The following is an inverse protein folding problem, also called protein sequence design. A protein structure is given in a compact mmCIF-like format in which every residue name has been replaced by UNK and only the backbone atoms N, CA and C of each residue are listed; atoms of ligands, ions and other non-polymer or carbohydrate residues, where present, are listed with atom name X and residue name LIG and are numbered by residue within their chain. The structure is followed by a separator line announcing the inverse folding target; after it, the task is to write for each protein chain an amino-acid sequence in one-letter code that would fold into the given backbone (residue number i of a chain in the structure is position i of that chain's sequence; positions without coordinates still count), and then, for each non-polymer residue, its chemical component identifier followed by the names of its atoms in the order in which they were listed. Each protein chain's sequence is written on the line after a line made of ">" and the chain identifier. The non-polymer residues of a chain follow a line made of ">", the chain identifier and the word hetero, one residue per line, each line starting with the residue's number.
data_IF_792132072251
#
_entry.id   IF_792132072251
#
_cell.length_a   1.000
_cell.length_b   1.000
_cell.length_c   1.000
_cell.angle_alpha   90.00
_cell.angle_beta   90.00
_cell.angle_gamma   90.00
#
_symmetry.space_group_name_H-M   'P 1'
#
loop_
_entity.id
_entity.type
_entity.pdbx_description
1 polymer ?
#
# COMPACT_ATOMS: atom_id res chain seq x y z
N UNK A 1 -7.18 -13.02 -33.20
CA UNK A 1 -8.85 -12.52 -32.10
C UNK A 1 -7.65 -12.84 -30.77
N UNK A 2 -8.34 -11.60 -29.78
CA UNK A 2 -7.66 -10.85 -28.36
C UNK A 2 -7.99 -12.56 -27.61
N UNK A 3 -6.80 -12.70 -27.05
CA UNK A 3 -7.11 -12.98 -25.49
C UNK A 3 -6.65 -12.21 -24.22
N UNK A 4 -7.04 -10.78 -24.22
CA UNK A 4 -7.10 -10.54 -22.95
C UNK A 4 -7.84 -11.24 -21.89
N UNK A 5 -6.73 -11.49 -21.04
CA UNK A 5 -7.21 -12.14 -20.04
C UNK A 5 -6.05 -12.23 -18.79
N UNK A 6 -6.35 -11.20 -17.97
CA UNK A 6 -6.34 -11.69 -16.45
C UNK A 6 -4.55 -11.17 -15.89
N UNK A 7 -5.05 -9.62 -16.14
CA UNK A 7 -3.81 -8.79 -15.47
C UNK A 7 -4.73 -7.68 -14.18
N UNK A 8 -5.53 -8.32 -13.59
CA UNK A 8 -6.54 -7.60 -12.73
C UNK A 8 -6.28 -8.14 -11.24
N UNK A 9 -4.91 -8.59 -11.00
CA UNK A 9 -5.07 -9.37 -9.53
C UNK A 9 -3.91 -8.97 -9.15
N UNK A 10 -3.39 -7.80 -9.73
CA UNK A 10 -2.35 -7.08 -8.67
C UNK A 10 -2.41 -5.95 -7.71
N UNK A 11 -3.62 -5.31 -7.62
CA UNK A 11 -3.41 -3.96 -7.03
C UNK A 11 -4.32 -4.20 -5.78
N UNK A 12 -5.39 -5.10 -5.57
CA UNK A 12 -6.07 -5.58 -4.55
C UNK A 12 -5.02 -6.19 -3.27
N UNK A 13 -4.28 -7.09 -4.35
CA UNK A 13 -3.14 -7.76 -3.37
C UNK A 13 -1.83 -6.72 -2.76
N UNK A 14 -1.96 -5.83 -3.71
CA UNK A 14 -0.93 -4.46 -3.54
C UNK A 14 -1.90 -4.10 -1.76
N UNK A 15 -2.83 -3.21 -1.89
CA UNK A 15 -3.06 -2.91 -0.79
C UNK A 15 -3.30 -3.89 0.41
N UNK A 16 -3.96 -5.17 0.09
CA UNK A 16 -3.68 -5.80 1.84
C UNK A 16 -2.65 -6.15 1.88
N UNK A 17 -1.05 -6.44 0.98
CA UNK A 17 0.41 -6.31 1.65
C UNK A 17 0.60 -5.23 2.39
N UNK A 18 -0.01 -3.98 1.97
CA UNK A 18 0.02 -2.82 2.75
C UNK A 18 -0.19 -2.77 4.29
N UNK A 19 -1.40 -3.34 4.35
CA UNK A 19 -2.32 -3.31 5.10
C UNK A 19 -1.83 -4.94 6.60
N UNK A 20 -0.91 -5.32 5.98
CA UNK A 20 0.20 -6.47 5.96
C UNK A 20 1.08 -6.33 7.48
N UNK A 21 2.00 -5.26 6.38
CA UNK A 21 2.94 -4.85 6.77
C UNK A 21 2.63 -3.72 8.03
N UNK A 22 1.10 -2.68 7.59
CA UNK A 22 0.90 -2.23 8.71
C UNK A 22 0.28 -2.77 9.70
N UNK A 23 0.23 -4.22 10.01
CA UNK A 23 -0.06 -4.76 10.88
C UNK A 23 0.88 -5.34 11.83
N UNK A 24 1.85 -5.70 11.25
CA UNK A 24 3.42 -6.49 11.60
C UNK A 24 4.19 -5.30 12.01
N UNK A 25 3.81 -3.98 11.87
CA UNK A 25 4.70 -2.63 12.57
C UNK A 25 4.12 -2.52 13.47
N UNK A 26 2.87 -2.66 13.57
CA UNK A 26 1.92 -1.92 14.86
C UNK A 26 2.18 -2.99 16.13
N UNK A 27 1.98 -3.96 15.15
CA UNK A 27 2.46 -5.76 16.33
C UNK A 27 4.19 -5.25 17.28
N UNK A 28 5.26 -4.95 16.49
CA UNK A 28 6.51 -4.87 16.59
C UNK A 28 6.79 -3.34 17.96
N UNK A 29 6.12 -2.54 16.89
CA UNK A 29 5.81 -1.46 18.22
C UNK A 29 5.21 -1.39 19.48
N UNK A 30 4.07 -2.24 19.57
CA UNK A 30 3.44 -3.12 21.07
C UNK A 30 4.45 -3.75 21.85
N UNK A 31 4.75 -4.47 20.89
CA UNK A 31 5.93 -6.05 21.50
C UNK A 31 7.24 -4.83 21.97
N UNK A 32 7.48 -3.80 21.27
CA UNK A 32 8.77 -3.73 21.77
C UNK A 32 8.66 -1.71 22.68
N UNK A 33 7.71 -1.10 23.14
CA UNK A 33 7.60 0.13 23.15
C UNK A 33 7.85 0.46 24.59
N UNK A 34 8.25 -0.66 25.38
CA UNK A 34 8.86 -0.95 26.86
C UNK A 34 10.52 -0.55 26.40
N UNK A 35 10.92 -1.20 25.60
CA UNK A 35 12.43 -1.27 25.46
C UNK A 35 12.73 -0.29 24.05
N UNK A 36 11.83 0.60 23.64
CA UNK A 36 12.74 1.41 22.63
C UNK A 36 13.33 2.49 23.02
N UNK A 37 14.61 2.39 22.63
CA UNK A 37 15.12 3.55 22.76
C UNK A 37 15.28 4.38 21.09
N UNK A 38 15.98 5.50 21.45
CA UNK A 38 15.77 6.75 20.17
C UNK A 38 16.19 5.77 18.98
N UNK A 39 16.50 5.77 18.60
CA UNK A 39 17.32 4.97 17.07
C UNK A 39 15.79 4.19 16.83
N UNK A 40 15.40 3.24 17.72
CA UNK A 40 14.31 2.49 17.39
C UNK A 40 12.73 2.94 16.48
N UNK A 41 12.93 4.38 17.60
CA UNK A 41 11.48 5.20 17.19
C UNK A 41 11.57 5.35 16.08
N UNK A 42 12.79 5.71 15.54
CA UNK A 42 12.89 6.65 14.42
C UNK A 42 13.34 5.69 12.97
N UNK A 43 13.76 4.21 13.59
CA UNK A 43 13.31 3.40 12.64
C UNK A 43 11.63 3.21 12.27
N UNK A 44 11.30 2.72 13.08
CA UNK A 44 9.23 2.92 13.48
C UNK A 44 9.03 4.22 12.33
N UNK A 45 9.67 5.53 12.44
CA UNK A 45 8.87 6.65 11.88
C UNK A 45 9.38 6.27 10.20
N UNK A 46 9.89 5.92 10.16
CA UNK A 46 10.60 5.77 9.21
C UNK A 46 9.68 4.67 8.07
N UNK A 47 9.80 3.77 8.44
CA UNK A 47 8.89 2.49 8.45
C UNK A 47 7.39 2.66 8.39
N UNK A 48 7.06 3.89 8.75
CA UNK A 48 4.99 4.33 8.85
C UNK A 48 5.49 5.29 7.41
N UNK A 49 6.50 6.07 7.30
CA UNK A 49 6.44 7.01 6.06
C UNK A 49 6.76 5.78 4.79
N UNK A 50 7.48 5.15 4.70
CA UNK A 50 7.91 4.15 3.51
C UNK A 50 6.00 3.57 3.44
N UNK A 51 5.80 3.28 4.52
CA UNK A 51 4.14 2.39 4.24
C UNK A 51 3.51 3.49 3.54
N UNK A 52 3.54 4.94 3.70
CA UNK A 52 2.27 6.02 3.42
C UNK A 52 2.64 6.24 1.85
N UNK A 53 4.10 6.49 1.39
CA UNK A 53 4.50 6.57 0.30
C UNK A 53 3.62 5.12 -0.79
N UNK A 54 4.05 3.98 -0.25
CA UNK A 54 3.64 2.71 -0.88
C UNK A 54 2.12 2.52 -0.98
N UNK A 55 1.19 3.50 -0.33
CA UNK A 55 0.18 3.86 -0.06
C UNK A 55 -0.59 4.69 -1.41
N UNK A 56 0.34 5.94 -1.44
CA UNK A 56 0.10 6.70 -2.28
C UNK A 56 -0.04 6.22 -3.54
N UNK A 57 1.08 5.38 -4.02
CA UNK A 57 1.61 4.94 -5.37
C UNK A 57 0.56 3.93 -6.29
N UNK A 58 -0.43 3.43 -4.60
CA UNK A 58 -1.35 2.44 -4.75
C UNK A 58 -2.76 3.32 -5.13
N UNK A 59 -2.66 4.36 -4.79
CA UNK A 59 -3.66 5.41 -4.93
C UNK A 59 -3.53 6.03 -6.12
N UNK A 60 -2.03 6.94 -6.87
CA UNK A 60 -2.10 6.87 -7.82
C UNK A 60 -2.62 5.85 -9.16
N UNK A 61 -2.31 4.60 -8.87
CA UNK A 61 -2.89 3.57 -10.12
C UNK A 61 -4.04 3.59 -10.09
N UNK A 62 -5.05 3.44 -8.77
CA UNK A 62 -6.64 4.01 -9.24
C UNK A 62 -7.12 4.58 -9.78
N UNK A 63 -6.54 5.77 -9.21
CA UNK A 63 -6.70 7.19 -10.04
C UNK A 63 -6.72 7.27 -11.87
N UNK A 64 -5.50 6.65 -12.15
CA UNK A 64 -5.23 6.33 -13.41
C UNK A 64 -6.46 5.64 -14.03
N UNK A 65 -7.09 4.13 -13.41
CA UNK A 65 -7.53 3.42 -13.97
C UNK A 65 -9.11 4.00 -13.89
N UNK A 66 -9.49 4.91 -13.10
CA UNK A 66 -11.20 5.35 -12.45
C UNK A 66 -10.69 6.23 -13.93
N UNK A 67 -9.69 7.20 -14.05
CA UNK A 67 -10.08 7.92 -15.43
C UNK A 67 -10.15 6.89 -16.59
N UNK A 68 -9.41 6.17 -17.19
CA UNK A 68 -9.70 5.11 -17.69
C UNK A 68 -10.85 4.86 -18.19
N UNK A 69 -11.68 3.85 -17.23
CA UNK A 69 -12.64 3.66 -16.75
C UNK A 69 -13.82 5.05 -17.53
N UNK A 70 -13.73 5.80 -17.25
CA UNK A 70 -15.10 7.14 -17.49
C UNK A 70 -14.88 7.74 -18.52
N UNK A 71 -13.28 7.36 -19.23
CA UNK A 71 -13.21 7.70 -20.89
C UNK A 71 -14.07 6.73 -21.61
N UNK A 72 -14.15 5.39 -21.35
CA UNK A 72 -14.60 4.43 -21.79
C UNK A 72 -16.12 4.14 -21.80
N UNK A 73 -17.01 4.97 -20.75
CA UNK A 73 -18.69 5.07 -20.67
C UNK A 73 -18.97 6.54 -20.92
N UNK A 74 -18.11 7.59 -21.44
CA UNK A 74 -18.52 8.09 -22.49
C UNK A 74 -18.59 8.16 -23.83
N UNK A 75 -18.39 7.32 -24.12
CA UNK A 75 -18.33 6.87 -25.56
C UNK A 75 -19.32 5.83 -26.07
#
# INVERSE_FOLDING_TARGET
>A
MIKSGVKDVSDETAVYGILEDVKDLTQKIRDYEGEADQELVINWVYDTLKLVEKLGKVMEEFEEKFELLEESLEK
#
